data_IF_114570967532
#
_entry.id   IF_114570967532
#
_cell.length_a   1.000
_cell.length_b   1.000
_cell.length_c   1.000
_cell.angle_alpha   90.00
_cell.angle_beta   90.00
_cell.angle_gamma   90.00
#
_symmetry.space_group_name_H-M   'P 1'
#
loop_
_entity.id
_entity.type
_entity.pdbx_description
1 polymer ?
#
# COMPACT_ATOMS: atom_id res chain seq x y z
N UNK A 1 -11.73 -9.94 6.67
CA UNK A 1 -10.90 -9.09 5.64
C UNK A 1 -9.92 -8.47 5.93
N UNK A 2 -9.00 -8.56 6.83
CA UNK A 2 -8.12 -7.22 7.03
C UNK A 2 -6.53 -8.23 7.29
N UNK A 3 -5.95 -7.62 6.40
CA UNK A 3 -4.25 -7.47 6.17
C UNK A 3 -4.17 -8.19 8.16
N UNK A 4 -3.19 -9.50 8.19
CA UNK A 4 -3.05 -10.43 9.54
C UNK A 4 -1.70 -9.20 9.90
N UNK A 5 -1.75 -9.20 11.38
CA UNK A 5 -0.58 -8.45 12.16
C UNK A 5 1.02 -9.32 11.85
N UNK A 6 1.17 -10.45 11.54
CA UNK A 6 1.89 -11.22 10.89
C UNK A 6 2.25 -10.48 9.50
N UNK A 7 1.27 -10.41 8.85
CA UNK A 7 1.45 -9.96 7.10
C UNK A 7 1.96 -8.64 7.23
N UNK A 8 1.32 -7.56 8.30
CA UNK A 8 1.94 -5.83 8.18
C UNK A 8 3.40 -6.57 9.18
N UNK A 9 3.81 -7.33 9.87
CA UNK A 9 5.02 -7.35 10.46
C UNK A 9 6.33 -7.76 9.20
N UNK A 10 6.23 -8.77 8.37
CA UNK A 10 6.41 -9.16 7.28
C UNK A 10 6.67 -8.15 6.25
N UNK A 11 5.68 -7.29 6.12
CA UNK A 11 5.64 -6.26 4.72
C UNK A 11 6.35 -5.18 5.39
N UNK A 12 6.36 -4.77 6.48
CA UNK A 12 7.44 -3.51 7.27
C UNK A 12 8.52 -3.89 7.27
N UNK A 13 9.09 -5.12 7.53
CA UNK A 13 10.19 -5.57 7.51
C UNK A 13 10.94 -5.43 6.25
N UNK A 14 10.23 -6.30 4.90
CA UNK A 14 10.67 -5.86 3.36
C UNK A 14 10.90 -4.38 2.97
N UNK A 15 10.12 -3.70 3.45
CA UNK A 15 9.68 -2.40 2.84
C UNK A 15 10.41 -1.89 4.06
N UNK A 16 11.40 -1.57 4.91
CA UNK A 16 11.75 -0.55 5.82
C UNK A 16 12.85 -0.18 5.54
N UNK A 17 13.06 1.50 5.46
CA UNK A 17 14.54 1.89 4.70
C UNK A 17 15.45 1.48 5.66
N UNK A 18 15.28 1.54 7.08
CA UNK A 18 16.44 0.85 8.60
C UNK A 18 15.32 -0.16 9.44
N UNK A 19 16.11 -0.69 10.67
CA UNK A 19 15.30 -1.06 10.98
C UNK A 19 14.44 -0.31 12.26
N UNK A 20 13.68 -1.01 12.47
CA UNK A 20 12.80 -0.32 13.57
C UNK A 20 11.95 0.66 12.62
N UNK A 21 11.59 1.08 11.16
CA UNK A 21 11.02 1.91 10.76
C UNK A 21 9.80 1.11 10.14
N UNK A 22 8.74 2.70 10.42
CA UNK A 22 7.25 1.68 10.63
C UNK A 22 6.92 3.17 9.90
N UNK A 23 7.35 4.12 9.10
CA UNK A 23 7.04 5.42 9.11
C UNK A 23 7.02 6.08 7.99
N UNK A 24 7.76 5.24 6.81
CA UNK A 24 8.55 5.72 5.37
C UNK A 24 7.46 5.29 4.56
N UNK A 25 7.47 6.31 3.47
CA UNK A 25 6.80 6.15 2.51
C UNK A 25 6.67 4.89 1.64
N UNK A 26 7.55 3.70 1.60
CA UNK A 26 7.69 3.29 1.79
C UNK A 26 6.97 1.63 2.01
N UNK A 27 7.06 1.74 3.20
CA UNK A 27 6.61 1.37 3.98
C UNK A 27 4.93 1.50 3.89
N UNK A 28 4.31 2.52 4.02
CA UNK A 28 3.17 2.93 3.82
C UNK A 28 2.83 2.28 2.83
N UNK A 29 3.10 2.58 1.81
CA UNK A 29 2.34 2.30 0.32
C UNK A 29 2.32 0.82 0.30
N UNK A 30 3.62 0.27 0.75
CA UNK A 30 3.63 -1.25 0.76
C UNK A 30 2.43 -2.29 1.74
N UNK A 31 1.90 -1.08 2.81
CA UNK A 31 0.59 -2.07 3.59
C UNK A 31 -0.52 -1.06 2.70
N UNK A 32 -0.91 -0.32 2.15
CA UNK A 32 -1.61 -0.14 1.48
C UNK A 32 -2.00 -0.82 0.47
N UNK A 33 -0.82 -1.11 -0.31
CA UNK A 33 -1.27 -1.97 -1.12
C UNK A 33 -1.63 -3.39 -1.25
N UNK A 34 -1.49 -3.64 0.43
CA UNK A 34 -1.65 -4.85 0.39
C UNK A 34 -3.31 -4.98 0.88
N UNK A 35 -3.59 -4.03 1.67
CA UNK A 35 -5.35 -3.92 2.04
C UNK A 35 -6.26 -3.40 1.05
N UNK A 36 -5.27 -3.16 -0.40
CA UNK A 36 -5.87 -2.72 -1.31
C UNK A 36 -6.21 -3.89 -1.88
N UNK A 37 -5.37 -4.72 -1.88
CA UNK A 37 -5.20 -6.29 -2.41
C UNK A 37 -6.70 -7.07 -1.95
N UNK A 38 -6.39 -6.94 -0.82
CA UNK A 38 -7.40 -7.59 0.33
C UNK A 38 -9.03 -7.05 0.16
N UNK A 39 -9.12 -6.16 0.03
CA UNK A 39 -10.13 -5.32 -0.63
C UNK A 39 -10.96 -5.86 -1.55
N UNK A 40 -10.16 -5.51 -2.62
CA UNK A 40 -10.22 -5.39 -4.23
C UNK A 40 -11.00 -7.71 -4.16
N UNK A 41 -10.23 -8.29 -3.71
CA UNK A 41 -10.95 -9.58 -3.33
C UNK A 41 -12.57 -9.87 -2.59
N UNK A 42 -12.16 -9.52 -1.94
CA UNK A 42 -13.90 -9.07 -1.14
C UNK A 42 -14.50 -8.45 -1.65
N UNK A 43 -14.26 -7.77 -2.83
CA UNK A 43 -15.75 -7.10 -4.06
C UNK A 43 -15.81 -8.25 -4.86
N UNK A 44 -14.95 -9.08 -4.87
CA UNK A 44 -15.59 -10.29 -5.83
C UNK A 44 -16.87 -10.91 -5.22
N UNK A 45 -16.69 -11.31 -3.95
CA UNK A 45 -17.74 -11.94 -3.12
C UNK A 45 -18.99 -10.87 -2.61
N UNK A 46 -18.63 -9.48 -2.85
CA UNK A 46 -19.63 -8.60 -2.16
C UNK A 46 -19.44 -7.56 -3.07
N UNK A 47 -19.98 -8.03 -4.59
CA UNK A 47 -19.71 -6.06 -5.23
C UNK A 47 -20.84 -5.36 -4.72
N UNK A 48 -21.66 -5.50 -3.91
CA UNK A 48 -22.69 -4.32 -3.63
C UNK A 48 -21.94 -3.76 -2.09
N UNK A 49 -21.34 -3.97 -1.56
CA UNK A 49 -20.18 -3.35 -0.47
C UNK A 49 -19.86 -2.22 -0.61
N UNK A 50 -20.74 -0.83 -0.37
CA UNK A 50 -20.81 0.32 -0.69
C UNK A 50 -19.61 0.89 0.35
N UNK A 51 -19.97 0.28 1.56
CA UNK A 51 -18.94 1.08 2.61
C UNK A 51 -17.59 0.57 2.35
N UNK A 52 -17.28 -0.13 2.16
CA UNK A 52 -15.98 -0.80 1.74
C UNK A 52 -15.06 -0.23 0.57
N UNK A 53 -15.98 0.09 -0.74
CA UNK A 53 -15.77 0.58 -1.75
C UNK A 53 -15.05 2.34 -1.32
N UNK A 54 -16.03 2.73 -0.41
CA UNK A 54 -15.48 3.93 -0.15
C UNK A 54 -13.68 3.76 0.23
N UNK A 55 -14.15 3.42 1.09
CA UNK A 55 -12.75 2.99 1.93
C UNK A 55 -11.62 2.43 0.94
N UNK A 56 -11.81 1.77 0.12
CA UNK A 56 -11.28 1.14 -1.47
C UNK A 56 -10.17 2.79 -1.59
N UNK A 57 -11.20 3.29 -2.25
CA UNK A 57 -11.21 4.74 -2.67
C UNK A 57 -10.19 5.58 -1.89
N UNK A 58 -10.22 5.90 -0.70
CA UNK A 58 -9.56 6.04 0.09
C UNK A 58 -8.10 6.15 0.05
N UNK A 59 -8.01 4.51 0.33
CA UNK A 59 -6.80 3.91 0.21
C UNK A 59 -5.71 4.46 -1.19
N UNK A 60 -6.62 4.11 -2.45
CA UNK A 60 -6.05 4.11 -3.45
C UNK A 60 -5.38 6.23 -3.28
N UNK A 61 -6.19 6.89 -3.16
CA UNK A 61 -6.54 7.89 -3.33
C UNK A 61 -4.19 7.90 -1.88
N UNK A 62 -4.37 7.92 -0.87
CA UNK A 62 -3.51 7.99 0.12
C UNK A 62 -2.07 7.25 -0.47
N UNK A 63 -2.13 6.28 -1.29
CA UNK A 63 -1.23 5.29 -1.70
C UNK A 63 -0.89 6.36 -3.10
N UNK A 64 -1.55 7.13 -4.16
CA UNK A 64 -1.15 7.68 -4.85
C UNK A 64 -0.43 8.90 -4.26
N UNK A 65 -0.99 9.39 -3.22
CA UNK A 65 -0.44 10.97 -2.31
C UNK A 65 1.12 10.39 -2.05
N UNK A 66 1.37 9.09 -1.56
CA UNK A 66 2.31 8.85 -1.19
C UNK A 66 3.33 8.78 -2.13
N UNK A 67 3.23 8.38 -3.38
CA UNK A 67 3.90 7.47 -4.43
C UNK A 67 4.21 9.16 -4.70
N UNK A 68 3.53 10.01 -5.21
CA UNK A 68 3.58 11.66 -5.47
C UNK A 68 4.70 12.23 -4.82
N UNK A 69 4.40 12.08 -3.64
CA UNK A 69 5.36 12.76 -2.75
C UNK A 69 6.57 12.51 -2.87
N UNK A 70 7.02 10.92 -2.97
CA UNK A 70 8.22 10.17 -3.01
C UNK A 70 8.92 10.44 -4.65
N UNK A 71 7.91 10.24 -5.94
CA UNK A 71 8.42 10.57 -7.04
C UNK A 71 9.11 12.18 -6.82
N UNK A 72 8.64 12.81 -6.53
CA UNK A 72 9.01 14.15 -6.27
C UNK A 72 10.54 14.20 -5.31
N UNK A 73 10.53 13.84 -4.16
CA UNK A 73 11.81 13.53 -3.24
C UNK A 73 12.68 13.12 -3.73
N UNK A 74 12.65 11.77 -4.22
CA UNK A 74 13.26 10.94 -4.67
C UNK A 74 13.05 9.99 -5.40
N UNK A 75 13.07 10.05 -6.51
CA UNK A 75 12.79 9.48 -8.13
C UNK A 75 13.29 7.93 -7.69
N UNK A 76 14.54 7.60 -7.64
CA UNK A 76 15.14 6.13 -7.74
C UNK A 76 14.33 5.49 -6.60
N UNK A 77 14.14 5.97 -5.51
CA UNK A 77 13.42 5.04 -4.41
C UNK A 77 12.00 4.89 -4.80
N UNK A 78 10.93 5.94 -5.69
CA UNK A 78 9.71 5.81 -6.12
C UNK A 78 9.79 4.66 -7.19
N UNK A 79 11.02 4.66 -8.21
CA UNK A 79 10.71 3.60 -9.31
C UNK A 79 10.86 2.11 -8.88
N UNK A 80 12.18 2.03 -8.01
CA UNK A 80 12.54 0.83 -7.03
C UNK A 80 11.27 0.71 -6.31
N UNK A 81 10.73 1.28 -5.82
CA UNK A 81 8.72 0.61 -4.89
C UNK A 81 8.32 0.33 -5.96
N UNK A 82 8.07 1.30 -7.28
CA UNK A 82 7.37 0.83 -8.35
C UNK A 82 6.88 -0.69 -9.05
N UNK A 83 9.01 -1.00 -9.16
CA UNK A 83 9.00 -1.96 -9.75
C UNK A 83 8.79 -3.45 -8.88
N UNK A 84 9.07 -3.05 -7.56
CA UNK A 84 8.84 -3.92 -6.60
C UNK A 84 7.69 -4.31 -6.17
N UNK A 85 6.42 -3.45 -5.82
CA UNK A 85 5.62 -3.68 -5.90
C UNK A 85 4.46 -4.34 -7.44
N UNK A 86 5.28 -3.88 -8.13
CA UNK A 86 4.38 -4.20 -9.65
C UNK A 86 3.28 -3.41 -10.38
N UNK A 87 3.22 -2.31 -9.55
CA UNK A 87 3.05 -1.18 -9.71
C UNK A 87 2.75 -0.32 -11.34
N UNK A 88 1.47 0.15 -11.92
CA UNK A 88 2.02 1.16 -12.70
C UNK A 88 2.00 2.59 -12.31
N UNK A 89 3.16 2.96 -12.78
CA UNK A 89 3.28 4.07 -11.55
C UNK A 89 2.43 4.47 -9.97
#
# INVERSE_FOLDING_TARGET
>A
MTVTVEKKAEIMQQYQTHQGDTGSPEVQVALLSAHIEDLSGHFELHPKDHHSRIGLLKMVNQRRQLLDYLKKTDSERYRALVERLGLRK
#
